data_IF_620046800569
#
_entry.id   IF_620046800569
#
_cell.length_a   1.000
_cell.length_b   1.000
_cell.length_c   1.000
_cell.angle_alpha   90.00
_cell.angle_beta   90.00
_cell.angle_gamma   90.00
#
_symmetry.space_group_name_H-M   'P 1'
#
loop_
_entity.id
_entity.type
_entity.pdbx_description
1 polymer ?
#
# COMPACT_ATOMS: atom_id res chain seq x y z
N UNK A 1 8.14 18.96 -3.26
CA UNK A 1 6.87 18.93 -2.11
C UNK A 1 6.54 17.74 -1.59
N UNK A 2 6.35 17.86 -0.15
CA UNK A 2 5.71 16.75 0.28
C UNK A 2 4.53 16.26 0.93
N UNK A 3 4.34 15.54 1.05
CA UNK A 3 2.77 15.16 2.09
C UNK A 3 3.57 14.56 3.20
N UNK A 4 2.86 15.44 4.08
CA UNK A 4 2.93 15.00 5.86
C UNK A 4 1.68 14.27 6.04
N UNK A 5 1.84 12.89 6.55
CA UNK A 5 0.98 11.95 7.15
C UNK A 5 1.08 11.55 8.58
N UNK A 6 -0.10 11.80 9.40
CA UNK A 6 -0.18 11.83 10.74
C UNK A 6 -0.71 10.28 11.07
N UNK A 7 -0.49 9.48 11.22
CA UNK A 7 -1.44 7.82 11.28
C UNK A 7 -0.34 7.28 13.13
N UNK A 8 -1.38 5.78 13.16
CA UNK A 8 -1.36 5.35 14.16
C UNK A 8 -0.10 3.92 14.30
N UNK A 9 -0.23 4.14 12.83
CA UNK A 9 0.32 2.71 12.34
C UNK A 9 1.29 3.14 10.83
N UNK A 10 2.26 2.47 10.77
CA UNK A 10 3.14 2.56 9.52
C UNK A 10 4.08 1.37 9.66
N UNK A 11 4.24 1.05 8.14
CA UNK A 11 5.30 0.17 7.52
C UNK A 11 6.25 1.01 7.65
N UNK A 12 7.69 1.44 8.05
CA UNK A 12 8.26 2.21 7.26
C UNK A 12 9.36 1.00 6.68
N UNK A 13 9.96 0.12 6.94
CA UNK A 13 10.52 -0.62 6.32
C UNK A 13 10.13 -1.15 4.71
N UNK A 14 8.89 -1.07 4.44
CA UNK A 14 7.88 -1.91 3.50
C UNK A 14 7.83 -0.47 2.58
N UNK A 15 7.84 0.73 2.76
CA UNK A 15 7.93 1.98 2.00
C UNK A 15 9.25 2.31 1.79
N UNK A 16 10.09 1.91 2.82
CA UNK A 16 11.80 2.45 2.26
C UNK A 16 12.11 0.97 0.94
N UNK A 17 11.55 0.05 1.53
CA UNK A 17 12.29 -1.22 0.13
C UNK A 17 11.31 -1.01 -0.86
N UNK A 18 10.27 -0.32 -1.12
CA UNK A 18 9.60 0.01 -2.71
C UNK A 18 10.39 1.28 -2.86
N UNK A 19 10.67 2.11 -2.34
CA UNK A 19 11.06 3.52 -3.00
C UNK A 19 12.24 2.97 -3.20
N UNK A 20 13.12 2.22 -2.61
CA UNK A 20 14.13 2.22 -3.19
C UNK A 20 14.24 1.24 -4.77
N UNK A 21 12.70 0.74 -5.01
CA UNK A 21 12.99 0.33 -6.50
C UNK A 21 12.07 1.21 -7.33
N UNK A 22 12.09 2.43 -6.81
CA UNK A 22 11.12 3.65 -7.34
C UNK A 22 9.22 2.72 -7.73
N UNK A 23 9.00 2.32 -6.84
CA UNK A 23 7.75 1.83 -6.81
C UNK A 23 7.21 1.93 -5.76
N UNK A 24 7.91 3.30 -4.86
CA UNK A 24 6.95 4.09 -3.58
C UNK A 24 7.30 5.44 -3.61
N UNK A 25 6.67 6.31 -3.37
CA UNK A 25 7.50 7.84 -2.81
C UNK A 25 8.80 7.77 -2.14
N UNK A 26 9.35 8.39 -2.43
CA UNK A 26 10.47 8.69 -1.58
C UNK A 26 10.17 9.33 -0.23
N UNK A 27 10.90 8.59 1.18
CA UNK A 27 10.44 8.13 2.46
C UNK A 27 11.26 9.09 3.18
N UNK A 28 11.12 10.51 3.64
CA UNK A 28 12.10 11.36 4.06
C UNK A 28 11.96 11.14 5.70
N UNK A 29 10.84 11.04 6.24
CA UNK A 29 10.72 10.99 7.49
C UNK A 29 9.49 9.77 8.17
N UNK A 30 9.89 9.44 8.85
CA UNK A 30 8.88 7.98 9.38
C UNK A 30 9.28 7.47 10.91
N UNK A 31 8.81 8.25 12.03
CA UNK A 31 9.05 8.23 13.25
C UNK A 31 7.44 8.47 14.08
N UNK A 32 7.74 7.58 15.12
CA UNK A 32 6.40 7.78 16.31
C UNK A 32 6.73 8.71 17.21
N UNK A 33 5.71 10.10 16.85
CA UNK A 33 6.48 11.26 18.10
C UNK A 33 5.24 11.21 18.62
N UNK A 34 5.27 11.96 20.13
CA UNK A 34 4.61 12.70 20.60
C UNK A 34 3.44 11.95 21.06
N UNK A 35 1.93 12.76 21.29
CA UNK A 35 1.16 11.69 22.07
C UNK A 35 0.16 10.06 20.78
N UNK A 36 1.20 9.77 20.17
CA UNK A 36 1.04 8.46 19.98
C UNK A 36 0.38 8.17 18.24
N UNK A 37 1.11 8.71 17.73
CA UNK A 37 1.16 8.81 15.60
C UNK A 37 2.57 9.21 15.14
N UNK A 38 2.32 8.03 14.13
CA UNK A 38 3.43 8.52 13.46
C UNK A 38 3.24 9.74 12.56
N UNK A 39 4.58 10.61 12.64
CA UNK A 39 4.85 11.57 11.21
C UNK A 39 5.45 10.97 9.99
N UNK A 40 4.60 10.93 8.84
CA UNK A 40 5.10 10.65 7.29
C UNK A 40 5.88 11.63 6.53
N UNK A 41 7.12 12.02 6.14
CA UNK A 41 6.75 12.53 5.47
C UNK A 41 7.58 11.79 4.41
N UNK A 42 7.04 11.87 2.69
CA UNK A 42 7.13 11.60 1.74
C UNK A 42 7.14 12.62 0.66
N UNK A 43 7.83 12.09 -0.78
CA UNK A 43 7.26 12.95 -1.73
C UNK A 43 6.32 13.12 -1.96
N UNK A 44 5.50 14.34 -2.36
CA UNK A 44 4.50 14.46 -3.40
C UNK A 44 4.71 13.94 -4.59
N UNK A 45 4.05 13.19 -5.47
CA UNK A 45 4.04 12.53 -6.89
C UNK A 45 3.01 13.73 -7.51
N UNK A 46 4.20 15.04 -8.11
CA UNK A 46 3.22 16.04 -8.87
C UNK A 46 3.08 15.04 -10.19
N UNK A 47 2.07 15.74 -10.74
CA UNK A 47 1.10 15.22 -11.73
C UNK A 47 1.40 14.24 -11.88
N UNK A 48 0.34 13.11 -10.96
CA UNK A 48 -0.54 12.03 -10.53
C UNK A 48 -1.36 11.67 -11.64
N UNK A 49 -1.70 10.80 -12.38
CA UNK A 49 -2.74 10.56 -13.49
C UNK A 49 -3.99 10.76 -12.52
N UNK A 50 -4.93 11.54 -12.80
CA UNK A 50 -6.25 11.73 -12.46
C UNK A 50 -7.25 10.40 -12.71
N UNK A 51 -6.76 9.33 -11.72
CA UNK A 51 -7.52 7.71 -12.26
C UNK A 51 -8.84 7.50 -11.85
N UNK A 52 -10.29 7.53 -12.95
CA UNK A 52 -10.97 7.22 -12.22
C UNK A 52 -11.39 5.86 -11.14
N UNK A 53 -11.92 5.97 -10.25
CA UNK A 53 -12.17 4.68 -9.72
C UNK A 53 -12.55 3.54 -10.24
N UNK A 54 -13.33 3.82 -11.46
CA UNK A 54 -14.11 2.62 -11.92
C UNK A 54 -13.22 2.03 -13.29
N UNK A 55 -11.56 2.69 -13.59
CA UNK A 55 -11.31 1.74 -14.27
C UNK A 55 -10.40 1.30 -14.14
N UNK A 56 -10.32 -0.31 -14.67
CA UNK A 56 -9.05 -1.31 -14.63
C UNK A 56 -7.68 -0.83 -14.69
N UNK A 57 -6.66 -1.09 -14.11
CA UNK A 57 -5.25 -0.53 -14.40
C UNK A 57 -4.88 -1.42 -15.28
N UNK A 58 -4.19 -0.30 -16.54
CA UNK A 58 -3.66 -0.53 -17.47
C UNK A 58 -2.56 -1.99 -17.64
N UNK A 59 -2.27 -2.34 -18.69
CA UNK A 59 -1.71 -3.72 -18.18
C UNK A 59 0.00 -3.36 -18.00
N UNK A 60 0.52 -2.21 -18.57
CA UNK A 60 2.06 -1.82 -17.74
C UNK A 60 2.23 -1.57 -16.68
N UNK A 61 1.01 -0.91 -15.50
CA UNK A 61 0.67 -0.62 -14.65
C UNK A 61 0.54 -1.49 -13.81
N UNK A 62 0.10 -2.83 -14.07
CA UNK A 62 -0.23 -4.28 -13.55
C UNK A 62 0.90 -4.80 -13.29
N UNK A 63 1.91 -4.85 -14.56
CA UNK A 63 2.70 -5.22 -14.45
C UNK A 63 3.87 -5.00 -12.80
N UNK A 64 3.93 -3.49 -13.50
CA UNK A 64 4.89 -2.89 -12.14
C UNK A 64 3.75 -3.07 -10.54
N UNK A 65 2.94 -3.35 -11.15
CA UNK A 65 1.96 -3.88 -9.45
C UNK A 65 2.46 -5.29 -9.11
N UNK A 66 2.58 -5.70 -9.69
CA UNK A 66 2.43 -7.75 -9.78
C UNK A 66 4.28 -7.42 -9.29
N UNK A 67 5.10 -6.54 -9.72
CA UNK A 67 6.12 -6.34 -9.40
C UNK A 67 6.60 -5.77 -7.70
N UNK A 68 5.71 -5.18 -7.25
CA UNK A 68 5.68 -4.05 -5.97
C UNK A 68 5.47 -5.22 -5.15
N UNK A 69 4.57 -5.79 -5.47
CA UNK A 69 3.71 -6.89 -4.47
C UNK A 69 4.89 -7.86 -4.10
N UNK A 70 5.08 -8.69 -5.65
CA UNK A 70 6.15 -9.53 -4.73
C UNK A 70 8.01 -9.33 -4.67
N UNK A 71 7.96 -8.35 -4.42
CA UNK A 71 9.34 -7.58 -3.99
C UNK A 71 9.03 -7.16 -2.44
N UNK A 72 7.87 -7.20 -1.87
CA UNK A 72 6.86 -7.28 -0.45
C UNK A 72 7.13 -8.53 0.15
N UNK A 73 6.48 -9.32 -0.78
CA UNK A 73 6.64 -10.50 -0.41
C UNK A 73 7.92 -11.60 0.04
N UNK A 74 8.66 -11.31 -1.15
CA UNK A 74 9.75 -11.77 -1.11
C UNK A 74 10.52 -11.24 0.59
N UNK A 75 10.17 -10.38 0.91
CA UNK A 75 11.15 -9.65 1.93
C UNK A 75 10.15 -10.14 3.21
N UNK A 76 8.96 -11.20 2.87
CA UNK A 76 7.71 -11.36 4.13
C UNK A 76 7.12 -10.47 4.38
N UNK A 77 6.85 -9.50 3.75
CA UNK A 77 5.48 -8.18 4.12
C UNK A 77 4.64 -9.15 3.47
N UNK A 78 3.20 -8.24 3.52
CA UNK A 78 2.17 -8.18 3.09
C UNK A 78 1.60 -6.38 2.99
N UNK A 79 1.06 -6.09 1.43
CA UNK A 79 0.43 -4.69 1.68
C UNK A 79 -0.67 -4.34 2.41
N UNK A 80 -2.02 -5.47 2.28
CA UNK A 80 -3.05 -5.32 3.27
C UNK A 80 -4.32 -4.58 2.17
N UNK A 81 -3.73 -3.57 2.63
CA UNK A 81 -4.73 -2.29 1.89
C UNK A 81 -4.80 -1.86 0.26
N UNK A 82 -4.61 -3.03 -0.40
CA UNK A 82 -4.13 -2.51 -2.08
C UNK A 82 -5.64 -2.33 -2.75
N UNK A 83 -6.07 -1.34 -2.79
CA UNK A 83 -7.00 -0.85 -3.47
C UNK A 83 -6.62 0.48 -4.58
N UNK A 84 -8.04 0.81 -5.45
CA UNK A 84 -7.25 1.44 -6.63
C UNK A 84 -6.92 3.50 -5.86
N UNK A 85 -7.53 3.93 -4.65
CA UNK A 85 -6.79 5.14 -3.76
C UNK A 85 -5.18 4.67 -3.51
N UNK A 86 -4.47 3.18 -3.39
CA UNK A 86 -3.58 3.50 -2.75
C UNK A 86 -2.48 2.84 -3.85
N UNK A 87 -2.96 3.45 -5.14
CA UNK A 87 -2.07 3.16 -6.42
C UNK A 87 -1.87 4.43 -6.90
N UNK A 88 -0.89 5.50 -7.07
CA UNK A 88 -0.94 6.20 -8.06
C UNK A 88 -0.22 6.02 -9.34
N UNK A 89 -0.54 6.53 -10.27
CA UNK A 89 0.21 6.71 -11.64
C UNK A 89 0.35 7.65 -11.90
N UNK A 90 2.00 8.10 -12.96
CA UNK A 90 2.27 8.73 -13.72
C UNK A 90 2.81 8.67 -14.73
N UNK A 91 2.38 8.69 -16.16
CA UNK A 91 2.96 7.91 -17.30
C UNK A 91 2.95 6.68 -17.11
N UNK A 92 4.46 6.32 -17.47
CA UNK A 92 4.42 5.04 -17.24
C UNK A 92 4.72 4.26 -16.07
N UNK A 93 4.85 5.27 -14.62
CA UNK A 93 5.45 5.11 -13.57
C UNK A 93 4.20 4.33 -12.70
N UNK A 94 4.55 3.45 -11.53
CA UNK A 94 3.37 3.10 -10.63
C UNK A 94 4.28 2.96 -8.89
N UNK A 95 3.76 3.73 -8.47
CA UNK A 95 3.85 4.22 -6.75
C UNK A 95 3.02 3.47 -5.73
N UNK A 96 2.79 2.57 -5.00
CA UNK A 96 2.26 2.23 -3.92
C UNK A 96 2.22 3.42 -2.81
N UNK A 97 1.17 3.83 -2.21
CA UNK A 97 1.08 4.44 -1.16
C UNK A 97 0.21 3.97 0.04
N UNK A 98 0.47 4.67 1.01
CA UNK A 98 -0.80 4.05 2.11
C UNK A 98 -0.26 3.09 3.23
N UNK A 99 1.21 2.70 3.20
CA UNK A 99 2.08 1.31 4.31
C UNK A 99 1.22 1.27 5.55
N UNK A 100 -0.21 2.08 6.29
CA UNK A 100 -0.13 1.94 7.24
C UNK A 100 -0.98 0.41 8.04
N UNK A 101 -1.33 -0.32 6.85
CA UNK A 101 -1.73 -1.59 7.54
C UNK A 101 -0.89 -2.87 6.71
N UNK A 102 0.02 -2.11 6.04
CA UNK A 102 1.14 -3.22 5.79
C UNK A 102 1.90 -3.73 7.25
N UNK A 103 2.80 -4.84 7.04
CA UNK A 103 3.67 -5.38 7.88
C UNK A 103 3.81 -6.73 7.15
N UNK A 104 4.88 -7.57 8.45
CA UNK A 104 5.04 -8.76 8.11
C UNK A 104 4.31 -10.25 8.21
N UNK A 105 4.63 -11.08 7.13
CA UNK A 105 3.61 -12.34 7.27
C UNK A 105 3.27 -12.70 8.75
N UNK A 106 2.36 -13.21 9.36
CA UNK A 106 2.74 -13.63 10.56
C UNK A 106 1.79 -12.29 12.15
N UNK A 107 2.41 -11.53 11.57
CA UNK A 107 2.07 -10.35 12.46
C UNK A 107 1.02 -9.46 12.07
N UNK A 108 0.72 -9.29 11.07
CA UNK A 108 -0.02 -8.18 9.99
C UNK A 108 -1.24 -8.58 10.61
N UNK A 109 -2.27 -7.50 11.16
CA UNK A 109 -3.92 -7.91 10.78
C UNK A 109 -4.65 -6.85 10.60
N UNK A 110 -5.58 -7.18 9.68
CA UNK A 110 -6.69 -6.25 9.74
C UNK A 110 -7.70 -5.56 10.73
N UNK A 111 -7.79 -4.35 10.38
CA UNK A 111 -8.28 -3.86 11.56
C UNK A 111 -9.69 -4.29 12.31
N UNK A 112 -10.38 -3.69 13.18
CA UNK A 112 -11.46 -4.55 13.92
C UNK A 112 -12.61 -3.99 12.97
N UNK A 113 -11.98 -2.85 12.63
CA UNK A 113 -13.18 -1.89 12.06
C UNK A 113 -13.14 -1.92 10.52
N UNK A 114 -12.52 -2.95 9.99
CA UNK A 114 -12.46 -2.90 8.18
C UNK A 114 -13.44 -3.04 7.49
N UNK A 115 -13.60 -2.34 6.44
CA UNK A 115 -14.73 -2.25 5.97
C UNK A 115 -15.04 -3.29 4.73
N UNK A 116 -15.68 -4.18 5.49
CA UNK A 116 -15.96 -5.57 4.25
C UNK A 116 -16.72 -5.32 3.29
N UNK A 117 -17.94 -4.48 2.86
CA UNK A 117 -18.84 -3.84 2.15
C UNK A 117 -17.99 -3.44 0.76
N UNK A 118 -18.99 -3.67 -0.35
CA UNK A 118 -18.47 -3.33 -1.65
C UNK A 118 -16.92 -3.40 -2.18
N UNK A 119 -15.98 -4.00 -1.61
CA UNK A 119 -14.70 -4.06 -1.41
C UNK A 119 -14.37 -5.37 -2.51
N UNK A 120 -14.79 -6.15 -2.52
CA UNK A 120 -14.46 -7.21 -3.38
C UNK A 120 -13.59 -7.85 -3.01
N UNK A 121 -13.15 -8.54 -1.34
CA UNK A 121 -11.78 -8.81 -0.54
C UNK A 121 -12.12 -10.15 -0.98
N UNK A 122 -10.78 -10.35 -0.61
CA UNK A 122 -10.62 -12.23 -0.64
C UNK A 122 -11.41 -13.21 0.45
N UNK A 123 -12.01 -13.78 0.09
CA UNK A 123 -13.31 -15.12 1.11
C UNK A 123 -12.41 -14.85 2.62
N UNK A 124 -11.15 -15.13 2.71
CA UNK A 124 -10.32 -15.07 4.02
C UNK A 124 -10.36 -13.89 5.32
N UNK A 125 -10.31 -12.77 4.02
CA UNK A 125 -10.16 -11.40 5.14
C UNK A 125 -11.22 -10.42 5.96
N UNK A 126 -11.18 -10.53 6.88
CA UNK A 126 -11.76 -10.10 7.95
C UNK A 126 -11.86 -9.40 9.24
N UNK A 127 -12.38 -8.87 10.27
CA UNK A 127 -11.54 -7.72 11.20
C UNK A 127 -11.22 -8.61 12.16
N UNK A 128 -9.85 -8.32 12.49
CA UNK A 128 -8.42 -9.03 12.99
C UNK A 128 -8.11 -10.18 12.70
N UNK A 129 -8.19 -10.54 11.51
CA UNK A 129 -7.75 -11.62 10.89
C UNK A 129 -6.47 -11.46 10.25
N UNK A 130 -5.22 -12.55 10.11
CA UNK A 130 -3.78 -12.15 9.61
C UNK A 130 -4.00 -11.84 8.44
N UNK A 131 -3.17 -10.74 7.94
CA UNK A 131 -2.95 -10.76 6.27
C UNK A 131 -1.99 -11.95 5.99
N UNK A 132 -2.44 -12.40 4.70
CA UNK A 132 -1.74 -13.68 4.02
C UNK A 132 -1.62 -12.77 2.57
N UNK A 133 -0.21 -12.81 2.02
CA UNK A 133 -0.14 -12.50 0.57
C UNK A 133 -0.80 -13.43 -0.01
N UNK A 134 -2.03 -14.10 0.10
CA UNK A 134 -3.12 -14.41 -0.89
C UNK A 134 -3.84 -13.14 -0.75
N UNK A 135 -4.29 -12.28 0.09
CA UNK A 135 -5.04 -11.73 -0.25
C UNK A 135 -4.79 -10.32 -1.21
N UNK A 136 -3.28 -9.98 -1.25
CA UNK A 136 -2.74 -8.65 -1.66
C UNK A 136 -2.95 -9.84 -3.06
N UNK A 137 -2.30 -11.06 -3.46
CA UNK A 137 -1.96 -11.28 -4.73
C UNK A 137 -3.70 -11.73 -5.46
N UNK A 138 -4.82 -11.40 -4.60
CA UNK A 138 -6.26 -11.86 -5.04
C UNK A 138 -6.46 -10.23 -5.55
N UNK A 139 -5.79 -9.07 -4.75
CA UNK A 139 -6.56 -8.13 -4.70
C UNK A 139 -5.91 -7.06 -6.48
N UNK A 140 -4.89 -8.23 -6.53
CA UNK A 140 -4.15 -7.68 -7.93
C UNK A 140 -4.59 -7.75 -8.63
N UNK A 141 -5.63 -9.04 -8.63
CA UNK A 141 -6.22 -9.46 -9.67
C UNK A 141 -7.70 -8.67 -10.07
N UNK A 142 -8.18 -8.03 -8.81
CA UNK A 142 -9.35 -7.24 -8.90
C UNK A 142 -9.29 -5.55 -9.24
N UNK A 143 -7.60 -5.78 -9.32
CA UNK A 143 -7.67 -3.47 -10.13
C UNK A 143 -6.86 -3.82 -11.32
#
# INVERSE_FOLDING_TARGET
DVVVKFTKRYCKEAHVLLAHHGLAPKLHYAEYEGPGMHIVVMDYIKDADKEHEDHSIPLMHREKLMQAINILHEKGFVFGDLRRPNVLTRGADLFLVDFDWCGKVGEARYPANIRMEDMNWHPEVGPRVEMAQTHDSYRVQQL
#
